data_IF_759438341668
#
_entry.id   IF_759438341668
#
_cell.length_a   1.000
_cell.length_b   1.000
_cell.length_c   1.000
_cell.angle_alpha   90.00
_cell.angle_beta   90.00
_cell.angle_gamma   90.00
#
_symmetry.space_group_name_H-M   'P 1'
#
loop_
_entity.id
_entity.type
_entity.pdbx_description
1 polymer ?
#
# COMPACT_ATOMS: atom_id res chain seq x y z
N UNK A 1 9.16 -30.50 -7.05
CA UNK A 1 7.90 -29.33 -7.01
C UNK A 1 7.15 -30.37 -6.37
N UNK A 2 6.73 -31.56 -6.24
CA UNK A 2 5.28 -32.36 -5.93
C UNK A 2 5.47 -32.38 -4.15
N UNK A 3 7.15 -32.02 -3.43
CA UNK A 3 7.16 -31.76 -2.69
C UNK A 3 6.27 -30.42 -1.59
N UNK A 4 6.49 -29.32 -1.98
CA UNK A 4 5.94 -28.16 -2.39
C UNK A 4 4.43 -28.12 -2.20
N UNK A 5 3.67 -28.57 -3.02
CA UNK A 5 2.28 -29.15 -2.78
C UNK A 5 1.54 -29.37 -1.77
N UNK A 6 2.43 -29.93 -1.43
CA UNK A 6 2.25 -30.73 0.15
C UNK A 6 2.26 -30.08 1.44
N UNK A 7 3.19 -29.32 1.17
CA UNK A 7 3.59 -28.60 2.47
C UNK A 7 2.47 -27.30 2.35
N UNK A 8 2.43 -27.10 0.90
CA UNK A 8 0.81 -25.90 0.77
C UNK A 8 -0.94 -26.58 1.67
N UNK A 9 -0.64 -27.92 1.47
CA UNK A 9 -1.96 -28.70 1.54
C UNK A 9 -1.93 -28.71 2.75
N UNK A 10 -0.77 -29.10 3.76
CA UNK A 10 -0.56 -29.50 5.17
C UNK A 10 -0.89 -27.78 5.86
N UNK A 11 -0.53 -26.39 5.39
CA UNK A 11 -0.66 -25.02 5.82
C UNK A 11 -1.81 -25.12 6.12
N UNK A 12 -2.87 -25.37 4.83
CA UNK A 12 -4.58 -25.15 5.10
C UNK A 12 -4.90 -25.79 6.24
N UNK A 13 -4.59 -27.19 6.33
CA UNK A 13 -4.68 -28.02 7.64
C UNK A 13 -4.45 -27.56 8.51
N UNK A 14 -3.34 -26.65 8.83
CA UNK A 14 -2.95 -25.73 10.39
C UNK A 14 -4.01 -24.99 10.74
N UNK A 15 -4.53 -24.22 9.82
CA UNK A 15 -4.88 -23.16 10.12
C UNK A 15 -6.64 -23.21 10.84
N UNK A 16 -6.84 -24.58 10.67
CA UNK A 16 -8.20 -25.12 11.47
C UNK A 16 -8.07 -25.36 12.96
N UNK A 17 -6.68 -25.70 13.32
CA UNK A 17 -6.44 -25.97 14.56
C UNK A 17 -5.94 -24.66 15.02
N UNK A 18 -5.44 -23.82 14.98
CA UNK A 18 -4.93 -22.42 15.86
C UNK A 18 -6.09 -21.87 16.09
N UNK A 19 -6.68 -22.00 17.34
CA UNK A 19 -7.86 -20.89 17.54
C UNK A 19 -7.85 -19.36 17.45
N UNK A 20 -6.09 -18.79 17.95
CA UNK A 20 -6.33 -17.31 17.97
C UNK A 20 -5.61 -17.09 16.71
N UNK A 21 -4.64 -18.11 15.65
CA UNK A 21 -5.31 -17.38 13.71
C UNK A 21 -6.20 -17.36 13.65
N UNK A 22 -6.77 -18.20 14.13
CA UNK A 22 -8.88 -17.89 13.21
C UNK A 22 -9.44 -16.92 13.81
N UNK A 23 -8.84 -16.62 15.43
CA UNK A 23 -9.62 -15.18 15.62
C UNK A 23 -9.10 -14.05 15.34
N UNK A 24 -7.90 -14.18 14.90
CA UNK A 24 -7.59 -13.12 13.90
C UNK A 24 -8.03 -12.76 12.67
N UNK A 25 -8.26 -13.83 11.58
CA UNK A 25 -8.30 -13.98 10.67
C UNK A 25 -10.08 -13.35 10.82
N UNK A 26 -10.65 -13.89 11.44
CA UNK A 26 -12.04 -13.91 11.56
C UNK A 26 -12.78 -12.28 11.88
N UNK A 27 -11.72 -11.59 12.81
CA UNK A 27 -11.27 -10.02 12.74
C UNK A 27 -10.90 -9.13 11.44
N UNK A 28 -10.39 -9.84 10.96
CA UNK A 28 -10.31 -8.89 9.74
C UNK A 28 -10.98 -8.94 9.01
N UNK A 29 -11.59 -10.14 8.09
CA UNK A 29 -12.94 -10.30 7.55
C UNK A 29 -14.36 -9.48 8.00
N UNK A 30 -14.14 -9.42 9.85
CA UNK A 30 -15.40 -8.40 9.92
C UNK A 30 -14.80 -7.22 10.10
N UNK A 31 -13.78 -6.82 9.99
CA UNK A 31 -13.71 -5.21 9.39
C UNK A 31 -13.64 -4.92 8.26
N UNK A 32 -13.49 -5.63 7.40
CA UNK A 32 -13.54 -5.40 6.04
C UNK A 32 -15.21 -5.68 5.81
N UNK A 33 -15.99 -6.51 6.11
CA UNK A 33 -17.62 -6.21 6.24
C UNK A 33 -17.81 -4.99 6.89
N UNK A 34 -17.51 -3.86 7.70
CA UNK A 34 -17.46 -3.43 8.46
C UNK A 34 -17.18 -1.80 7.51
N UNK A 35 -16.25 -1.65 6.86
CA UNK A 35 -15.88 -1.39 5.75
C UNK A 35 -16.61 -1.28 4.57
N UNK A 36 -17.00 -2.23 4.33
CA UNK A 36 -18.00 -2.32 2.93
C UNK A 36 -19.49 -1.63 3.28
N UNK A 37 -19.82 -1.89 4.50
CA UNK A 37 -21.38 -1.73 5.11
C UNK A 37 -21.18 -0.06 5.10
N UNK A 38 -20.36 0.56 5.64
CA UNK A 38 -19.53 1.71 5.40
C UNK A 38 -19.58 2.66 4.12
N UNK A 39 -19.05 2.07 2.90
CA UNK A 39 -18.83 2.45 1.72
C UNK A 39 -20.13 2.33 0.95
N UNK A 40 -21.26 2.10 1.25
CA UNK A 40 -22.83 2.49 0.80
C UNK A 40 -23.74 3.76 1.42
N UNK A 41 -22.96 3.91 2.77
CA UNK A 41 -23.89 5.00 3.31
C UNK A 41 -23.16 6.05 2.64
N UNK A 42 -24.16 6.72 1.90
CA UNK A 42 -24.08 7.89 1.35
C UNK A 42 -23.80 9.74 1.99
N UNK A 43 -23.78 10.51 2.18
CA UNK A 43 -23.75 11.94 2.53
C UNK A 43 -24.77 12.46 2.89
N UNK A 44 -25.40 12.65 3.49
CA UNK A 44 -26.27 13.77 3.58
C UNK A 44 -26.39 14.87 2.98
N UNK A 45 -27.51 15.16 2.21
CA UNK A 45 -27.70 16.13 1.30
C UNK A 45 -27.53 16.16 0.12
N UNK A 46 -26.54 14.95 -0.60
CA UNK A 46 -26.48 14.60 -1.91
C UNK A 46 -27.39 13.16 -2.30
N UNK A 47 -27.94 13.34 -3.62
CA UNK A 47 -28.20 11.93 -4.28
C UNK A 47 -27.11 11.52 -5.03
N UNK A 48 -27.29 9.78 -4.84
CA UNK A 48 -26.65 9.18 -5.29
C UNK A 48 -26.52 9.08 -6.85
N UNK A 49 -27.93 9.04 -7.34
CA UNK A 49 -28.16 8.97 -8.68
C UNK A 49 -27.41 9.68 -9.45
N UNK A 50 -27.28 10.95 -9.21
CA UNK A 50 -26.86 12.02 -10.43
C UNK A 50 -25.29 12.29 -9.97
N UNK A 51 -24.89 11.57 -8.62
CA UNK A 51 -23.48 11.55 -8.77
C UNK A 51 -22.49 10.36 -9.24
N UNK A 52 -23.86 9.30 -9.51
CA UNK A 52 -22.85 8.27 -10.35
C UNK A 52 -22.88 8.48 -12.20
N UNK A 53 -24.14 9.43 -12.70
CA UNK A 53 -23.76 10.25 -13.87
C UNK A 53 -22.67 11.06 -13.76
N UNK A 54 -22.64 12.13 -13.09
CA UNK A 54 -21.69 12.60 -13.30
C UNK A 54 -20.24 12.14 -13.26
N UNK A 55 -20.19 10.63 -12.17
CA UNK A 55 -19.07 9.98 -12.49
C UNK A 55 -18.98 9.50 -13.95
N UNK A 56 -19.75 8.89 -14.65
CA UNK A 56 -19.60 8.31 -15.50
C UNK A 56 -19.56 9.14 -16.98
N UNK A 57 -19.50 9.98 -16.89
CA UNK A 57 -19.08 11.33 -17.85
C UNK A 57 -17.62 11.58 -17.75
N UNK A 58 -17.03 11.20 -16.68
CA UNK A 58 -15.55 11.96 -16.10
C UNK A 58 -14.81 10.52 -16.09
N UNK A 59 -15.24 9.51 -16.72
CA UNK A 59 -14.31 8.10 -16.42
C UNK A 59 -13.07 8.63 -17.26
N UNK A 60 -12.46 7.87 -16.71
CA UNK A 60 -10.56 8.16 -17.12
C UNK A 60 -10.00 9.34 -16.40
N UNK A 61 -10.08 10.43 -15.26
CA UNK A 61 -10.17 11.34 -14.75
C UNK A 61 -9.20 10.66 -13.63
N UNK A 62 -8.20 11.32 -13.11
CA UNK A 62 -7.75 11.76 -12.28
C UNK A 62 -9.01 10.96 -10.81
N UNK A 63 -10.64 11.29 -10.55
CA UNK A 63 -11.17 11.01 -9.63
C UNK A 63 -11.42 9.91 -9.91
N UNK A 64 -11.29 9.08 -11.24
CA UNK A 64 -11.68 7.37 -11.12
C UNK A 64 -9.93 6.75 -10.45
N UNK A 65 -8.90 7.07 -10.57
CA UNK A 65 -8.30 6.47 -9.20
C UNK A 65 -8.31 6.99 -8.13
N UNK A 66 -8.71 8.26 -7.51
CA UNK A 66 -9.12 8.52 -6.30
C UNK A 66 -10.25 7.01 -5.84
N UNK A 67 -11.38 7.14 -6.90
CA UNK A 67 -12.66 6.19 -6.61
C UNK A 67 -11.71 4.59 -6.18
N UNK A 68 -11.27 4.24 -7.11
CA UNK A 68 -10.64 2.94 -6.73
C UNK A 68 -9.50 2.81 -5.85
N UNK A 69 -9.21 3.66 -5.17
CA UNK A 69 -8.38 3.54 -3.66
C UNK A 69 -9.45 3.43 -2.69
N UNK A 70 -10.48 4.46 -2.87
CA UNK A 70 -11.79 4.32 -1.89
C UNK A 70 -12.90 3.26 -1.83
N UNK A 71 -12.56 2.57 -2.47
CA UNK A 71 -13.13 1.16 -3.58
C UNK A 71 -14.98 1.30 -3.59
N UNK A 72 -14.98 2.64 -4.99
CA UNK A 72 -16.41 2.99 -5.46
C UNK A 72 -17.45 3.65 -4.39
N UNK A 73 -16.34 3.99 -3.08
CA UNK A 73 -16.88 5.43 -1.98
C UNK A 73 -17.23 6.48 -2.67
N UNK A 74 -16.19 7.02 -3.26
CA UNK A 74 -16.25 8.52 -3.88
C UNK A 74 -17.05 7.94 -5.11
N UNK A 75 -17.48 7.35 -6.05
CA UNK A 75 -19.16 7.46 -7.13
C UNK A 75 -20.04 7.56 -6.34
N UNK A 76 -20.16 7.18 -5.25
CA UNK A 76 -21.44 7.29 -4.43
C UNK A 76 -21.63 8.24 -3.64
N UNK A 77 -20.68 8.94 -3.28
CA UNK A 77 -20.21 9.96 -2.58
C UNK A 77 -20.37 9.70 -0.96
N UNK A 78 -19.54 8.22 -0.43
CA UNK A 78 -20.37 7.74 0.91
C UNK A 78 -19.42 8.69 1.50
N UNK A 79 -20.05 8.25 3.14
CA UNK A 79 -18.97 8.63 4.20
C UNK A 79 -17.55 8.47 4.28
N UNK A 80 -17.01 7.69 3.68
CA UNK A 80 -15.59 7.53 3.25
C UNK A 80 -14.80 7.43 1.92
N UNK A 81 -15.73 8.80 1.23
CA UNK A 81 -15.28 9.12 -0.37
C UNK A 81 -13.87 9.54 -0.15
N UNK A 82 -13.67 10.07 0.75
CA UNK A 82 -11.77 10.17 1.05
C UNK A 82 -11.02 8.85 1.41
N UNK A 83 -11.11 8.30 1.83
CA UNK A 83 -11.30 6.79 2.23
C UNK A 83 -9.83 6.93 3.17
N UNK A 84 -8.33 6.47 2.84
CA UNK A 84 -7.39 6.41 3.93
C UNK A 84 -6.40 7.38 2.76
N UNK A 85 -6.80 8.29 1.79
CA UNK A 85 -5.68 8.72 1.35
C UNK A 85 -4.88 10.15 2.31
N UNK A 86 -5.61 11.00 3.13
CA UNK A 86 -5.11 11.85 3.54
C UNK A 86 -4.14 11.24 4.35
N UNK A 87 -4.81 9.82 5.29
CA UNK A 87 -3.47 9.46 6.09
C UNK A 87 -2.25 9.30 5.31
N UNK A 88 -2.41 8.69 4.32
CA UNK A 88 -0.80 8.26 3.52
C UNK A 88 -0.35 9.05 3.29
N UNK A 89 -0.91 10.30 2.96
CA UNK A 89 -0.41 11.59 2.31
C UNK A 89 0.65 12.29 4.17
N UNK A 90 -0.26 12.05 5.04
CA UNK A 90 0.18 12.51 6.23
C UNK A 90 1.33 11.87 6.89
N UNK A 91 1.51 10.71 6.58
CA UNK A 91 2.38 9.14 6.84
C UNK A 91 3.66 9.79 5.97
N UNK A 92 3.22 9.57 5.13
CA UNK A 92 4.45 10.22 3.73
C UNK A 92 5.13 11.36 4.30
N UNK A 93 4.73 13.00 4.53
CA UNK A 93 5.15 13.86 4.97
C UNK A 93 5.49 14.01 6.44
N UNK A 94 4.69 13.03 7.69
CA UNK A 94 5.60 12.89 8.76
C UNK A 94 6.64 11.78 8.86
N UNK A 95 6.74 10.87 8.08
CA UNK A 95 7.90 10.18 7.85
C UNK A 95 8.93 10.87 7.01
N UNK A 96 9.38 11.35 5.78
CA UNK A 96 10.43 12.39 5.60
C UNK A 96 10.58 13.39 7.03
N UNK A 97 9.89 14.02 7.82
CA UNK A 97 9.95 14.85 8.23
C UNK A 97 10.86 14.05 9.98
N UNK A 98 10.59 13.07 10.21
CA UNK A 98 11.46 12.08 10.97
C UNK A 98 12.73 12.18 10.66
N UNK A 99 13.21 12.74 9.12
CA UNK A 99 14.82 12.53 8.84
C UNK A 99 15.30 13.76 8.49
N UNK A 100 14.29 14.79 8.67
CA UNK A 100 14.81 16.19 8.17
C UNK A 100 15.21 16.93 9.82
N UNK A 101 13.76 16.63 10.64
CA UNK A 101 13.55 17.71 12.06
C UNK A 101 14.35 17.14 13.15
N UNK A 102 15.66 17.62 13.35
CA UNK A 102 16.12 17.24 15.10
C UNK A 102 15.49 16.71 15.82
N UNK A 103 14.38 17.56 16.34
CA UNK A 103 13.71 16.45 17.59
C UNK A 103 12.66 15.52 17.11
N UNK A 104 12.37 15.00 16.23
CA UNK A 104 11.59 13.94 15.31
C UNK A 104 12.89 13.13 15.58
N UNK A 105 13.91 13.13 15.03
CA UNK A 105 15.09 12.42 15.04
C UNK A 105 15.45 11.75 16.46
N UNK A 106 14.97 12.67 17.44
CA UNK A 106 15.12 12.17 18.79
C UNK A 106 14.52 11.06 19.03
N UNK A 107 13.26 11.78 19.03
CA UNK A 107 11.83 10.72 19.34
C UNK A 107 12.20 9.40 18.20
N UNK A 108 12.37 9.30 17.45
CA UNK A 108 12.63 8.17 16.57
C UNK A 108 13.84 6.56 17.36
N UNK A 109 14.31 7.81 18.11
CA UNK A 109 15.84 7.01 18.65
C UNK A 109 14.99 6.54 20.25
N UNK A 110 14.08 6.92 20.09
CA UNK A 110 13.55 6.72 21.77
C UNK A 110 12.63 4.65 21.55
N UNK A 111 13.09 4.49 20.82
CA UNK A 111 12.12 3.28 20.20
C UNK A 111 10.87 3.40 20.27
N UNK A 112 10.06 2.64 20.99
CA UNK A 112 8.49 2.57 21.00
C UNK A 112 8.10 3.67 21.64
N UNK A 113 8.28 3.94 22.33
CA UNK A 113 7.73 5.43 23.19
C UNK A 113 7.54 6.58 21.87
N UNK A 114 8.85 6.83 21.53
CA UNK A 114 8.86 7.82 20.30
C UNK A 114 7.95 7.88 19.14
N UNK A 115 7.87 5.91 18.46
CA UNK A 115 7.07 5.69 17.02
C UNK A 115 5.66 6.35 18.04
N UNK A 116 5.22 5.92 19.34
CA UNK A 116 3.62 6.08 19.59
C UNK A 116 3.26 7.41 19.39
N UNK A 117 4.63 8.73 19.85
CA UNK A 117 4.26 10.19 19.58
C UNK A 117 4.45 10.73 18.35
N UNK A 118 5.29 9.69 17.18
CA UNK A 118 4.66 9.97 16.01
C UNK A 118 4.09 9.54 15.47
N UNK A 119 3.25 8.34 15.61
CA UNK A 119 1.78 7.66 14.97
C UNK A 119 0.95 9.11 15.80
N UNK A 120 0.68 10.12 16.91
CA UNK A 120 0.26 10.15 17.20
C UNK A 120 -0.21 12.10 16.42
N UNK A 121 1.03 12.56 15.76
CA UNK A 121 1.49 13.62 15.08
C UNK A 121 0.95 13.30 13.97
N UNK A 122 1.45 12.50 13.13
CA UNK A 122 0.47 11.46 11.64
C UNK A 122 -1.04 11.35 12.21
N UNK A 123 -1.86 11.38 12.69
CA UNK A 123 -2.75 11.43 13.29
C UNK A 123 -3.70 12.70 13.35
N UNK A 124 -2.92 13.39 13.46
CA UNK A 124 -3.18 15.27 13.75
C UNK A 124 -2.99 15.28 12.83
N UNK A 125 -2.14 15.26 12.02
CA UNK A 125 -1.47 16.14 10.87
C UNK A 125 -2.85 15.27 10.04
N UNK A 126 -3.25 14.33 9.60
CA UNK A 126 -4.49 13.47 9.27
C UNK A 126 -5.42 14.20 9.05
N UNK A 127 -5.89 15.04 10.21
CA UNK A 127 -7.14 15.64 10.56
C UNK A 127 -7.32 17.26 9.82
N UNK A 128 -5.87 17.61 10.39
CA UNK A 128 -5.87 18.89 9.19
C UNK A 128 -5.95 18.58 7.56
N UNK A 129 -5.37 17.41 7.19
CA UNK A 129 -5.06 17.24 5.62
C UNK A 129 -6.60 17.04 5.19
N UNK A 130 -7.51 16.01 6.23
CA UNK A 130 -8.96 15.48 5.66
C UNK A 130 -9.74 16.70 6.01
N UNK A 131 -9.23 17.80 6.58
CA UNK A 131 -10.67 18.75 6.28
C UNK A 131 -10.31 19.91 5.46
N UNK A 132 -8.88 20.39 5.04
CA UNK A 132 -8.31 20.67 3.49
C UNK A 132 -9.42 20.08 2.64
N UNK A 133 -8.96 18.85 2.35
CA UNK A 133 -9.50 18.05 0.99
C UNK A 133 -11.19 17.97 1.08
N UNK A 134 -11.85 17.71 2.68
CA UNK A 134 -12.96 17.48 2.81
C UNK A 134 -13.83 19.17 1.93
N UNK A 135 -13.57 20.02 2.80
CA UNK A 135 -13.76 21.25 2.29
C UNK A 135 -13.80 21.63 0.81
N UNK A 136 -12.35 21.42 -0.09
CA UNK A 136 -12.59 21.37 -1.41
C UNK A 136 -13.48 20.45 -1.56
N UNK A 137 -13.58 19.10 -1.51
CA UNK A 137 -14.55 18.45 -2.05
C UNK A 137 -16.03 19.04 -2.24
N UNK A 138 -16.78 19.23 -0.75
CA UNK A 138 -17.24 20.30 -0.54
C UNK A 138 -17.80 21.44 -1.33
N UNK A 139 -17.01 22.22 -1.28
CA UNK A 139 -17.06 23.55 -2.18
C UNK A 139 -16.90 22.75 -3.66
N UNK A 140 -16.26 22.16 -3.91
CA UNK A 140 -16.61 21.75 -5.51
C UNK A 140 -17.85 20.75 -5.79
N UNK A 141 -18.50 20.21 -5.02
CA UNK A 141 -20.17 19.67 -5.47
C UNK A 141 -20.71 20.86 -5.58
N UNK A 142 -20.84 21.71 -4.22
CA UNK A 142 -21.69 22.92 -4.89
C UNK A 142 -21.57 23.84 -6.09
N UNK A 143 -20.43 23.94 -6.35
CA UNK A 143 -20.28 24.76 -7.52
C UNK A 143 -20.56 23.56 -9.01
N UNK A 144 -21.01 22.41 -9.19
CA UNK A 144 -21.49 21.65 -10.07
C UNK A 144 -22.82 21.40 -10.26
N UNK A 145 -23.47 22.52 -9.85
CA UNK A 145 -24.94 22.51 -10.36
C UNK A 145 -24.63 22.62 -12.07
N UNK A 146 -25.61 21.91 -12.50
CA UNK A 146 -25.89 22.01 -13.98
C UNK A 146 -27.36 22.25 -14.10
N UNK A 147 -27.64 23.32 -14.98
CA UNK A 147 -28.63 23.84 -15.10
C UNK A 147 -29.94 23.32 -14.50
N UNK A 148 -29.89 21.66 -15.22
CA UNK A 148 -31.29 20.78 -14.54
C UNK A 148 -31.15 20.36 -14.02
N UNK A 149 -30.27 19.53 -12.88
CA UNK A 149 -30.62 18.94 -11.62
C UNK A 149 -29.15 19.88 -10.69
N UNK A 150 -29.78 19.63 -9.26
CA UNK A 150 -29.15 20.02 -8.34
C UNK A 150 -28.79 18.66 -7.64
N UNK A 151 -27.13 18.71 -7.46
CA UNK A 151 -26.42 17.95 -7.04
C UNK A 151 -26.70 17.97 -5.50
N UNK A 152 -26.80 18.94 -5.11
CA UNK A 152 -27.16 18.80 -3.83
C UNK A 152 -28.12 19.81 -3.22
N UNK A 153 -29.53 18.62 -2.43
CA UNK A 153 -30.42 19.33 -2.10
C UNK A 153 -30.59 20.84 -1.31
N UNK A 154 -29.36 21.20 -0.23
CA UNK A 154 -29.60 22.78 0.07
C UNK A 154 -28.32 23.02 0.05
N UNK A 155 -27.99 23.84 -1.24
CA UNK A 155 -26.59 24.53 -1.19
C UNK A 155 -26.75 25.73 0.25
N UNK A 156 -25.55 25.51 0.97
CA UNK A 156 -25.15 26.98 1.59
C UNK A 156 -23.96 26.22 2.84
N UNK A 157 -23.38 27.42 3.09
CA UNK A 157 -22.56 26.93 4.74
C UNK A 157 -22.56 25.84 6.02
N UNK A 158 -24.29 25.33 5.91
CA UNK A 158 -24.58 24.34 6.64
C UNK A 158 -24.62 23.12 5.76
N UNK A 159 -24.49 22.62 4.61
CA UNK A 159 -24.25 21.32 3.87
C UNK A 159 -22.37 21.46 3.61
N UNK A 160 -21.85 22.54 4.11
CA UNK A 160 -20.22 22.85 4.01
C UNK A 160 -19.80 22.18 5.32
N UNK A 161 -20.21 22.51 6.10
CA UNK A 161 -19.87 22.21 7.52
C UNK A 161 -20.61 20.67 8.06
N UNK A 162 -21.71 20.48 7.96
CA UNK A 162 -22.01 18.69 7.62
C UNK A 162 -21.15 17.94 6.97
N UNK A 163 -20.74 18.04 5.47
CA UNK A 163 -19.99 17.19 4.64
C UNK A 163 -18.37 16.50 5.12
N UNK A 164 -17.95 18.50 5.47
CA UNK A 164 -16.68 18.58 6.02
C UNK A 164 -16.50 17.01 7.46
N UNK A 165 -17.18 18.07 8.40
CA UNK A 165 -17.87 16.66 9.58
C UNK A 165 -17.31 15.41 9.03
N UNK A 166 -18.49 14.81 8.34
CA UNK A 166 -18.78 13.44 7.92
C UNK A 166 -17.73 12.89 7.33
N UNK A 167 -17.27 13.53 6.27
CA UNK A 167 -15.89 13.23 5.66
C UNK A 167 -14.60 12.87 6.26
N UNK A 168 -14.10 13.76 7.68
CA UNK A 168 -13.11 13.70 8.50
C UNK A 168 -13.36 12.44 9.38
N UNK A 169 -14.66 12.40 10.05
CA UNK A 169 -15.49 11.66 10.89
C UNK A 169 -14.48 10.16 9.90
N UNK A 170 -15.57 9.89 8.88
CA UNK A 170 -15.28 8.56 8.30
C UNK A 170 -13.80 8.55 7.68
N UNK A 171 -13.18 9.51 7.56
CA UNK A 171 -11.83 9.33 7.26
C UNK A 171 -10.75 8.64 8.58
N UNK A 172 -11.43 9.40 9.73
CA UNK A 172 -10.87 9.01 11.13
C UNK A 172 -10.83 7.51 11.62
N UNK A 173 -12.39 6.99 10.94
CA UNK A 173 -12.86 5.73 11.34
C UNK A 173 -12.43 5.02 10.29
N UNK A 174 -11.89 5.16 9.68
CA UNK A 174 -10.76 4.17 8.30
C UNK A 174 -9.38 4.02 8.99
N UNK A 175 -8.68 4.74 9.66
CA UNK A 175 -7.47 4.49 10.53
C UNK A 175 -7.61 4.33 11.62
N UNK A 176 -8.30 4.47 12.35
CA UNK A 176 -8.57 3.52 13.52
C UNK A 176 -9.07 2.22 13.24
N UNK A 177 -9.74 1.53 12.14
CA UNK A 177 -9.92 0.21 11.96
C UNK A 177 -8.85 -0.31 11.15
N UNK A 178 -8.12 0.29 10.47
CA UNK A 178 -6.77 0.02 9.71
C UNK A 178 -5.77 -0.66 11.41
N UNK A 179 -5.49 0.64 11.88
CA UNK A 179 -4.84 0.46 13.49
C UNK A 179 -5.57 -1.29 14.17
N UNK A 180 -6.73 -1.15 14.21
CA UNK A 180 -7.63 -2.36 14.94
C UNK A 180 -6.71 -3.26 14.31
N UNK A 181 -7.07 -3.80 12.79
CA UNK A 181 -6.83 -4.62 12.52
C UNK A 181 -5.06 -4.90 11.96
N UNK A 182 -4.31 -3.84 12.35
CA UNK A 182 -2.66 -4.44 12.54
C UNK A 182 -2.83 -4.72 14.10
N UNK A 183 -3.39 -4.30 15.25
CA UNK A 183 -2.95 -4.83 15.92
C UNK A 183 -3.85 -5.97 16.66
N UNK A 184 -4.96 -6.87 16.24
CA UNK A 184 -5.91 -7.69 16.70
C UNK A 184 -5.97 -8.61 15.45
N UNK A 185 -5.67 -7.97 14.16
CA UNK A 185 -5.58 -8.73 13.36
C UNK A 185 -4.64 -9.29 12.32
N UNK A 186 -4.19 -9.77 11.27
CA UNK A 186 -2.87 -10.23 10.89
C UNK A 186 -2.67 -9.02 9.31
N UNK A 187 -1.43 -8.69 9.25
CA UNK A 187 -1.25 -7.71 8.25
C UNK A 187 -1.26 -6.23 8.54
N UNK A 188 -0.76 -5.53 7.89
CA UNK A 188 -1.15 -4.08 8.02
C UNK A 188 -2.18 -3.93 7.46
N UNK A 189 -3.18 -3.23 8.59
CA UNK A 189 -4.95 -3.07 8.45
C UNK A 189 -4.70 -1.65 7.38
N UNK A 190 -3.73 -0.96 7.25
CA UNK A 190 -4.38 0.02 6.13
C UNK A 190 -3.89 -0.61 4.76
N UNK A 191 -3.23 -1.60 4.45
CA UNK A 191 -2.98 -1.82 3.36
C UNK A 191 -3.76 -2.79 2.99
N UNK A 192 -4.68 -3.87 4.12
CA UNK A 192 -5.46 -4.37 3.71
C UNK A 192 -6.61 -3.69 3.45
N UNK A 193 -7.32 -2.65 4.18
CA UNK A 193 -8.46 -1.67 3.41
C UNK A 193 -8.01 -1.29 2.13
N UNK A 194 -7.12 -0.86 1.88
CA UNK A 194 -6.83 -0.50 0.55
C UNK A 194 -7.18 -1.52 -0.87
N UNK A 195 -6.57 -2.79 -0.51
CA UNK A 195 -6.56 -4.01 -1.11
C UNK A 195 -8.24 -4.52 -1.06
N UNK A 196 -9.01 -4.35 0.06
CA UNK A 196 -10.18 -4.33 -0.19
C UNK A 196 -10.87 -3.20 -0.79
N UNK A 197 -10.73 -2.03 -0.96
CA UNK A 197 -11.41 -0.98 -1.64
C UNK A 197 -10.72 -1.33 -3.13
N UNK A 198 -10.04 -1.65 -4.02
CA UNK A 198 -9.35 -2.33 -4.93
C UNK A 198 -10.33 -3.81 -5.48
N UNK A 199 -10.12 -4.59 -4.46
CA UNK A 199 -10.85 -5.94 -4.89
C UNK A 199 -12.27 -5.71 -5.32
N UNK A 200 -12.87 -4.69 -4.48
CA UNK A 200 -13.90 -4.56 -4.47
C UNK A 200 -14.79 -3.77 -5.64
N UNK A 201 -14.15 -3.07 -6.65
CA UNK A 201 -13.95 -2.68 -7.71
C UNK A 201 -13.98 -3.63 -8.72
N UNK A 202 -13.23 -4.72 -8.59
CA UNK A 202 -12.73 -6.38 -9.57
C UNK A 202 -13.89 -6.62 -10.15
N UNK A 203 -15.04 -6.68 -9.66
CA UNK A 203 -16.28 -7.32 -10.83
C UNK A 203 -16.96 -6.71 -11.53
N UNK A 204 -17.09 -5.19 -10.74
CA UNK A 204 -17.73 -3.85 -12.05
C UNK A 204 -16.49 -3.69 -13.21
N UNK A 205 -15.08 -4.46 -12.91
CA UNK A 205 -14.37 -3.51 -14.07
C UNK A 205 -14.55 -5.00 -14.90
N UNK A 206 -14.50 -5.99 -14.82
CA UNK A 206 -14.30 -7.56 -15.44
C UNK A 206 -15.72 -7.35 -16.23
N UNK A 207 -17.00 -6.52 -15.72
CA UNK A 207 -18.32 -6.90 -16.07
C UNK A 207 -18.42 -5.93 -17.50
N UNK A 208 -17.97 -4.55 -16.94
CA UNK A 208 -17.60 -3.77 -17.96
C UNK A 208 -17.01 -4.08 -19.30
N UNK A 209 -15.68 -4.73 -19.08
CA UNK A 209 -15.07 -4.85 -20.03
C UNK A 209 -15.82 -5.83 -21.08
N UNK A 210 -16.41 -7.39 -20.28
CA UNK A 210 -17.32 -8.07 -20.79
C UNK A 210 -18.43 -7.28 -22.07
N UNK A 211 -19.09 -6.22 -21.38
CA UNK A 211 -20.33 -5.31 -22.01
C UNK A 211 -19.48 -4.82 -23.00
N UNK A 212 -18.25 -4.41 -22.95
CA UNK A 212 -17.92 -3.70 -24.37
C UNK A 212 -17.53 -4.64 -25.53
N UNK A 213 -17.28 -5.91 -25.06
CA UNK A 213 -17.14 -6.80 -26.14
C UNK A 213 -18.37 -7.43 -26.72
N UNK A 214 -19.35 -7.21 -25.61
CA UNK A 214 -21.15 -7.74 -26.63
C UNK A 214 -21.60 -6.60 -27.47
N UNK A 215 -21.16 -5.13 -27.04
CA UNK A 215 -21.47 -3.97 -27.55
C UNK A 215 -20.94 -4.33 -28.96
N UNK A 216 -19.70 -4.77 -29.28
CA UNK A 216 -18.51 -5.03 -30.23
C UNK A 216 -17.73 -3.71 -30.30
N UNK A 217 -17.49 -3.04 -29.45
CA UNK A 217 -16.43 -1.57 -29.62
C UNK A 217 -15.25 -2.56 -29.26
N UNK A 218 -15.29 -3.69 -28.81
CA UNK A 218 -13.71 -4.84 -28.55
C UNK A 218 -14.06 -6.46 -28.60
N UNK A 219 -12.92 -6.44 -29.93
CA UNK A 219 -13.03 -7.41 -30.51
C UNK A 219 -12.95 -8.65 -29.48
N UNK A 220 -13.68 -9.90 -29.31
CA UNK A 220 -13.16 -10.46 -28.46
C UNK A 220 -11.96 -11.29 -28.75
N UNK A 221 -10.94 -11.28 -29.48
CA UNK A 221 -9.44 -11.06 -28.80
C UNK A 221 -8.86 -11.04 -28.04
N UNK A 222 -9.23 -9.42 -28.45
CA UNK A 222 -8.46 -8.38 -27.67
C UNK A 222 -9.35 -8.77 -26.11
N UNK A 223 -10.20 -9.17 -25.41
CA UNK A 223 -10.81 -9.45 -24.34
C UNK A 223 -9.71 -10.45 -23.59
N UNK A 224 -9.66 -11.74 -24.60
CA UNK A 224 -8.66 -12.69 -24.13
C UNK A 224 -7.49 -12.40 -24.15
N UNK A 225 -6.62 -11.67 -24.89
CA UNK A 225 -5.35 -11.09 -24.89
C UNK A 225 -5.33 -10.24 -23.57
N UNK A 226 -5.94 -9.60 -23.15
CA UNK A 226 -5.75 -8.64 -21.89
C UNK A 226 -5.80 -9.55 -20.55
N UNK A 227 -7.17 -10.87 -20.49
CA UNK A 227 -6.73 -11.49 -19.94
C UNK A 227 -6.00 -12.63 -19.00
N UNK A 228 -5.38 -12.85 -20.55
CA UNK A 228 -3.90 -13.59 -20.54
C UNK A 228 -2.67 -12.76 -19.92
N UNK A 229 -2.65 -11.47 -20.58
CA UNK A 229 -1.90 -10.91 -19.89
C UNK A 229 -1.97 -10.02 -18.34
N UNK A 230 -2.84 -9.99 -18.30
CA UNK A 230 -3.25 -9.34 -16.82
C UNK A 230 -2.47 -10.84 -15.93
N UNK A 231 -2.55 -12.55 -16.03
CA UNK A 231 -2.20 -13.58 -15.56
C UNK A 231 -0.94 -13.32 -15.79
N UNK A 232 -0.30 -12.74 -16.77
CA UNK A 232 1.05 -12.96 -17.14
C UNK A 232 2.09 -12.06 -16.04
N UNK A 233 1.17 -11.09 -16.11
CA UNK A 233 2.25 -9.19 -15.20
C UNK A 233 1.98 -9.98 -14.28
N UNK A 234 0.67 -10.45 -13.16
CA UNK A 234 0.89 -10.93 -12.11
C UNK A 234 1.88 -11.96 -11.71
N UNK A 235 1.85 -13.36 -12.51
CA UNK A 235 2.83 -13.84 -12.33
C UNK A 235 4.23 -13.56 -12.40
N UNK A 236 4.43 -12.41 -13.61
CA UNK A 236 6.55 -11.98 -13.39
C UNK A 236 5.89 -11.29 -11.95
N UNK A 237 5.18 -10.34 -11.56
CA UNK A 237 5.08 -9.43 -10.05
C UNK A 237 5.71 -10.60 -9.07
N UNK A 238 4.85 -11.54 -8.69
CA UNK A 238 4.88 -12.83 -7.91
C UNK A 238 6.64 -13.41 -7.87
N UNK A 239 7.22 -13.31 -9.07
CA UNK A 239 8.38 -13.72 -9.46
C UNK A 239 9.09 -12.70 -9.01
N UNK A 240 8.91 -11.85 -8.95
CA UNK A 240 10.17 -11.10 -8.98
C UNK A 240 10.52 -10.40 -7.40
N UNK A 241 9.13 -10.47 -7.02
CA UNK A 241 8.63 -10.30 -5.30
C UNK A 241 9.46 -10.78 -4.40
N UNK A 242 9.24 -12.30 -4.72
CA UNK A 242 10.07 -13.68 -4.15
C UNK A 242 11.10 -13.51 -4.17
N UNK A 243 12.14 -12.79 -5.45
CA UNK A 243 12.92 -12.85 -5.33
C UNK A 243 14.82 -12.13 -4.35
N UNK A 244 15.05 -12.86 -3.92
CA UNK A 244 16.18 -12.03 -2.78
C UNK A 244 17.68 -12.57 -3.56
N UNK A 245 18.29 -11.63 -3.24
CA UNK A 245 19.59 -11.99 -2.75
C UNK A 245 20.31 -12.14 -1.65
N UNK A 246 20.59 -13.02 -1.62
CA UNK A 246 21.29 -14.20 -0.41
C UNK A 246 23.39 -13.62 -0.05
N UNK A 247 23.26 -12.48 1.09
CA UNK A 247 24.79 -12.84 1.15
C UNK A 247 25.36 -13.82 2.06
N UNK A 248 26.30 -14.33 1.64
CA UNK A 248 26.37 -15.24 2.44
C UNK A 248 27.79 -14.76 4.04
N UNK A 249 26.86 -15.41 5.08
CA UNK A 249 27.37 -14.86 6.66
C UNK A 249 28.23 -15.52 7.20
N UNK A 250 29.29 -15.67 8.02
CA UNK A 250 29.83 -16.60 8.64
C UNK A 250 30.43 -16.24 10.20
N UNK A 251 29.47 -16.81 11.31
CA UNK A 251 30.24 -16.97 12.66
C UNK A 251 31.62 -17.48 12.95
N UNK A 252 31.92 -16.84 13.66
CA UNK A 252 33.59 -17.30 14.20
C UNK A 252 33.34 -18.15 14.83
N UNK A 253 33.91 -19.48 15.11
CA UNK A 253 33.84 -19.99 16.35
C UNK A 253 34.05 -19.56 17.54
N UNK A 254 33.01 -20.00 18.37
CA UNK A 254 33.51 -19.82 19.94
C UNK A 254 33.55 -21.06 20.86
N UNK A 255 34.82 -20.70 21.23
CA UNK A 255 34.25 -21.85 22.71
C UNK A 255 33.57 -21.41 23.85
N UNK A 256 32.72 -22.23 24.28
CA UNK A 256 31.95 -22.19 25.65
C UNK A 256 32.67 -23.46 26.63
N UNK A 257 33.28 -22.50 27.44
CA UNK A 257 33.63 -23.68 28.14
C UNK A 257 34.92 -24.84 27.67
N UNK A 258 34.30 -26.05 27.60
CA UNK A 258 35.37 -27.11 26.93
C UNK A 258 34.17 -27.84 25.77
N UNK A 259 33.00 -26.62 25.32
CA UNK A 259 32.53 -27.48 23.95
C UNK A 259 33.11 -25.78 23.16
N UNK A 260 33.26 -27.05 21.57
CA UNK A 260 33.80 -25.93 20.40
C UNK A 260 32.26 -26.29 19.92
N UNK A 261 31.50 -24.27 19.43
CA UNK A 261 30.63 -24.54 18.34
C UNK A 261 31.17 -24.17 17.02
N UNK A 262 31.15 -25.19 16.41
CA UNK A 262 31.03 -25.32 14.51
C UNK A 262 31.29 -23.50 14.03
N UNK A 263 31.50 -23.72 13.38
CA UNK A 263 31.04 -22.02 12.48
C UNK A 263 29.90 -22.16 11.68
N UNK A 264 28.57 -21.60 12.24
CA UNK A 264 27.89 -21.61 11.12
C UNK A 264 27.07 -20.41 10.39
N UNK A 265 27.30 -20.88 9.04
CA UNK A 265 26.95 -20.12 8.12
C UNK A 265 26.01 -19.95 7.93
N UNK A 266 25.18 -19.06 7.89
CA UNK A 266 24.43 -18.08 7.23
C UNK A 266 24.26 -17.31 6.16
N UNK A 267 22.68 -16.75 5.91
CA UNK A 267 22.58 -16.14 4.66
C UNK A 267 21.66 -14.78 5.17
N UNK A 268 22.52 -13.65 4.88
CA UNK A 268 21.73 -12.32 5.32
C UNK A 268 20.55 -12.06 3.43
N UNK A 269 19.30 -12.21 3.78
CA UNK A 269 18.24 -12.10 2.77
C UNK A 269 18.23 -10.45 1.97
N UNK A 270 18.39 -10.04 1.09
CA UNK A 270 18.25 -9.03 0.92
C UNK A 270 17.07 -9.00 0.07
N UNK A 271 15.76 -8.56 -0.03
CA UNK A 271 14.39 -8.74 -1.00
C UNK A 271 15.14 -8.07 -2.64
N UNK A 272 14.83 -8.21 -3.42
CA UNK A 272 14.98 -7.38 -4.82
C UNK A 272 14.15 -5.92 -4.47
N UNK A 273 13.02 -5.96 -4.30
CA UNK A 273 12.12 -5.06 -4.25
C UNK A 273 12.01 -4.46 -2.81
N UNK A 274 13.18 -3.86 -1.84
CA UNK A 274 13.42 -3.08 -0.54
C UNK A 274 12.52 -2.67 -0.22
N UNK A 275 12.14 -1.55 -1.25
CA UNK A 275 10.92 -0.63 -1.36
C UNK A 275 9.69 -0.72 -1.33
N UNK A 276 8.76 -2.10 -1.58
CA UNK A 276 7.74 -2.67 -2.06
C UNK A 276 6.64 -1.79 -2.67
N UNK A 277 5.65 -1.91 -2.61
CA UNK A 277 4.10 -1.05 -3.00
C UNK A 277 4.05 0.63 -2.80
N UNK A 278 4.88 0.86 -1.39
CA UNK A 278 5.25 2.22 -0.96
C UNK A 278 5.41 3.71 -2.31
N UNK A 279 6.28 3.03 -2.99
CA UNK A 279 6.52 4.43 -3.65
C UNK A 279 5.79 4.75 -5.07
N UNK A 280 5.39 3.34 -5.43
CA UNK A 280 4.12 3.56 -6.48
C UNK A 280 2.97 4.49 -5.74
N UNK A 281 2.60 4.50 -4.28
CA UNK A 281 1.01 4.85 -3.59
C UNK A 281 1.91 6.20 -3.41
N UNK A 282 2.95 6.97 -2.76
CA UNK A 282 3.46 8.06 -2.80
C UNK A 282 4.07 9.05 -4.15
N UNK A 283 4.04 8.19 -5.48
CA UNK A 283 3.63 8.67 -6.26
C UNK A 283 2.56 9.38 -6.69
N UNK A 284 1.57 8.40 -6.94
CA UNK A 284 0.51 8.60 -7.14
C UNK A 284 -0.72 9.70 -6.14
N UNK A 285 -0.07 9.77 -4.79
CA UNK A 285 -0.57 10.89 -3.57
C UNK A 285 -0.41 11.90 -4.00
N UNK A 286 1.53 12.03 -4.22
CA UNK A 286 1.48 13.58 -4.91
C UNK A 286 1.08 13.90 -6.14
N UNK A 287 1.11 13.18 -7.09
CA UNK A 287 0.78 13.90 -8.17
C UNK A 287 -1.21 14.17 -8.18
N UNK A 288 -1.81 13.42 -7.33
CA UNK A 288 -3.02 13.70 -7.24
C UNK A 288 -3.36 15.01 -6.46
N UNK A 289 -2.75 15.41 -5.06
CA UNK A 289 -2.69 16.08 -4.49
C UNK A 289 -3.03 17.65 -5.25
N UNK A 290 -1.70 17.87 -6.26
CA UNK A 290 -2.03 18.93 -6.90
C UNK A 290 -3.18 19.32 -7.72
N UNK A 291 -3.62 18.19 -8.29
CA UNK A 291 -4.34 17.95 -9.25
C UNK A 291 -5.60 18.23 -8.19
N UNK A 292 -5.92 17.66 -7.83
CA UNK A 292 -7.17 17.76 -6.82
C UNK A 292 -7.20 19.20 -6.44
N UNK A 293 -6.39 20.06 -6.27
CA UNK A 293 -6.40 21.84 -6.10
C UNK A 293 -6.90 21.99 -6.86
N UNK A 294 -6.22 21.86 -7.96
CA UNK A 294 -6.57 22.72 -9.35
C UNK A 294 -7.83 22.32 -9.60
N UNK A 295 -8.60 21.56 -9.51
CA UNK A 295 -9.57 20.95 -10.10
C UNK A 295 -10.83 21.67 -9.35
N UNK A 296 -10.67 21.78 -8.05
CA UNK A 296 -11.20 22.54 -7.07
C UNK A 296 -10.92 24.26 -7.39
N UNK A 297 -9.66 24.81 -7.57
CA UNK A 297 -9.62 26.31 -7.79
C UNK A 297 -9.83 26.58 -9.07
N UNK A 298 -10.26 25.83 -10.61
CA UNK A 298 -10.86 26.10 -11.89
C UNK A 298 -11.99 25.76 -11.77
N UNK A 299 -12.57 25.31 -10.85
CA UNK A 299 -14.18 25.22 -11.31
C UNK A 299 -15.04 26.79 -11.44
N UNK A 300 -14.13 27.83 -11.10
CA UNK A 300 -14.69 29.35 -11.42
C UNK A 300 -13.84 29.96 -12.54
N UNK A 301 -13.28 29.39 -13.41
CA UNK A 301 -12.44 30.12 -14.30
C UNK A 301 -11.87 29.54 -15.74
N UNK A 302 -12.57 29.77 -16.34
CA UNK A 302 -12.50 29.15 -18.23
C UNK A 302 -11.15 29.67 -18.45
N UNK A 303 -9.97 28.39 -18.66
CA UNK A 303 -8.52 29.08 -19.29
C UNK A 303 -7.90 29.82 -18.39
N UNK A 304 -7.73 29.18 -17.00
CA UNK A 304 -6.41 29.71 -16.02
C UNK A 304 -5.34 28.94 -16.29
N UNK A 305 -4.35 29.28 -15.85
CA UNK A 305 -3.41 28.35 -15.82
C UNK A 305 -3.28 26.68 -15.27
N UNK A 306 -4.54 27.10 -14.26
CA UNK A 306 -4.45 26.24 -12.81
C UNK A 306 -5.22 25.20 -13.84
N UNK A 307 -5.90 25.58 -14.88
CA UNK A 307 -7.04 24.35 -15.78
C UNK A 307 -6.32 23.45 -16.76
N UNK A 308 -5.04 24.40 -17.63
CA UNK A 308 -4.31 23.87 -18.26
C UNK A 308 -3.36 22.82 -17.52
N UNK A 309 -2.68 23.22 -16.02
CA UNK A 309 -1.94 22.11 -15.36
C UNK A 309 -2.58 20.70 -14.91
N UNK A 310 -4.04 20.92 -14.55
CA UNK A 310 -4.77 20.37 -14.49
C UNK A 310 -5.00 19.12 -15.40
N UNK A 311 -5.33 19.77 -16.59
CA UNK A 311 -5.07 18.96 -17.62
C UNK A 311 -4.13 17.94 -18.39
N UNK A 312 -3.24 18.55 -18.05
CA UNK A 312 -1.67 18.13 -18.25
C UNK A 312 -1.13 17.20 -17.33
N UNK A 313 -1.44 17.24 -16.32
CA UNK A 313 -1.25 16.03 -15.27
C UNK A 313 -2.41 15.17 -15.50
N UNK A 314 -3.36 15.30 -16.14
CA UNK A 314 -4.11 14.54 -16.08
C UNK A 314 -3.42 12.56 -16.70
N UNK A 315 -4.24 11.48 -16.20
CA UNK A 315 -3.80 10.17 -16.71
C UNK A 315 -3.90 9.96 -18.65
N UNK A 316 -2.88 9.53 -19.03
CA UNK A 316 -2.72 9.16 -20.59
C UNK A 316 -2.15 10.42 -21.36
N UNK A 317 -1.72 11.44 -20.41
CA UNK A 317 -0.79 12.38 -21.55
C UNK A 317 0.51 12.33 -21.40
N UNK A 318 1.61 12.22 -21.81
CA UNK A 318 2.66 11.96 -21.98
C UNK A 318 3.74 12.65 -20.92
N UNK A 319 3.14 13.85 -20.62
CA UNK A 319 3.88 14.60 -19.47
C UNK A 319 3.30 13.99 -17.83
N UNK A 320 2.20 13.40 -17.95
CA UNK A 320 1.90 12.66 -16.54
C UNK A 320 2.79 11.10 -15.91
N UNK A 321 2.92 10.63 -17.65
CA UNK A 321 3.69 9.43 -17.74
C UNK A 321 5.07 9.84 -17.30
N UNK A 322 5.65 10.55 -18.02
CA UNK A 322 6.99 10.67 -17.52
C UNK A 322 6.63 11.61 -15.90
N UNK A 323 6.27 12.48 -15.56
CA UNK A 323 6.38 12.71 -14.13
C UNK A 323 6.16 11.98 -13.17
N UNK A 324 5.15 10.54 -13.38
CA UNK A 324 5.49 9.59 -12.46
C UNK A 324 6.22 9.03 -12.07
N UNK A 325 6.84 8.38 -13.88
CA UNK A 325 8.33 7.40 -13.25
C UNK A 325 8.88 7.95 -12.98
N UNK A 326 9.38 9.34 -13.21
CA UNK A 326 10.41 9.78 -12.34
C UNK A 326 10.08 9.70 -10.58
N UNK A 327 9.08 10.23 -10.39
CA UNK A 327 8.66 10.13 -8.91
C UNK A 327 8.55 8.69 -8.17
N UNK A 328 8.14 7.54 -9.41
CA UNK A 328 8.28 6.54 -8.75
C UNK A 328 10.19 5.92 -8.33
N UNK A 329 10.48 6.17 -9.57
CA UNK A 329 11.76 5.73 -9.20
C UNK A 329 12.54 6.99 -8.17
N UNK A 330 12.41 8.20 -8.18
CA UNK A 330 13.00 8.99 -7.02
C UNK A 330 12.12 8.34 -5.65
N UNK A 331 11.15 7.75 -5.53
CA UNK A 331 10.72 7.06 -4.11
C UNK A 331 11.19 6.26 -3.67
N UNK A 332 11.30 5.29 -4.53
CA UNK A 332 11.85 3.97 -4.83
C UNK A 332 13.91 4.23 -3.84
N UNK A 333 14.36 5.12 -4.47
CA UNK A 333 15.93 5.37 -3.66
C UNK A 333 15.28 6.11 -2.48
N UNK A 334 14.47 6.96 -2.66
CA UNK A 334 13.94 7.72 -0.61
C UNK A 334 13.79 6.59 -0.06
N UNK A 335 13.01 5.93 -0.52
CA UNK A 335 11.80 5.30 0.55
C UNK A 335 13.29 3.76 1.33
N UNK A 336 14.61 3.37 -0.20
CA UNK A 336 15.17 2.26 0.69
C UNK A 336 16.24 2.96 1.43
N UNK A 337 16.51 4.02 0.81
CA UNK A 337 17.70 5.15 2.30
C UNK A 337 16.91 5.15 3.35
N UNK A 338 15.53 5.56 3.50
CA UNK A 338 14.86 5.63 4.66
C UNK A 338 14.96 4.18 5.91
N UNK A 339 15.16 3.38 4.86
CA UNK A 339 14.15 1.81 5.62
C UNK A 339 15.39 1.13 6.30
N UNK A 340 15.98 1.07 5.23
CA UNK A 340 17.60 0.46 5.23
C UNK A 340 18.91 1.24 5.43
N UNK A 341 19.17 0.56 6.63
CA UNK A 341 20.36 1.35 7.54
C UNK A 341 21.68 0.73 7.05
N UNK A 342 22.47 0.60 6.40
CA UNK A 342 23.56 0.06 5.69
C UNK A 342 24.58 -0.34 6.95
N UNK A 343 24.94 0.99 7.44
CA UNK A 343 25.69 0.81 8.62
C UNK A 343 25.21 0.41 9.83
N UNK A 344 24.17 0.71 10.47
CA UNK A 344 23.53 -0.60 11.71
C UNK A 344 23.62 -1.69 11.00
N UNK A 345 23.22 -2.20 10.18
CA UNK A 345 23.34 -3.15 9.90
C UNK A 345 24.89 -4.00 9.46
N UNK A 346 25.72 -3.46 9.30
CA UNK A 346 26.85 -4.08 9.61
C UNK A 346 27.70 -3.46 10.75
N UNK A 347 27.06 -2.75 11.92
CA UNK A 347 27.26 -3.05 13.13
C UNK A 347 26.86 -3.81 14.32
N UNK A 348 25.67 -4.06 13.41
CA UNK A 348 25.04 -5.75 14.58
C UNK A 348 25.36 -6.85 14.25
N UNK A 349 25.86 -7.01 12.70
CA UNK A 349 26.93 -8.21 12.08
C UNK A 349 27.97 -8.18 13.03
N UNK A 350 28.71 -7.39 13.09
CA UNK A 350 30.06 -6.50 14.15
C UNK A 350 29.76 -7.23 15.47
N UNK A 351 28.70 -7.03 16.33
CA UNK A 351 28.53 -7.31 17.46
C UNK A 351 28.23 -8.35 17.12
N UNK A 352 27.41 -8.97 16.93
CA UNK A 352 27.49 -10.40 16.51
C UNK A 352 28.23 -11.44 16.85
N UNK A 353 29.62 -10.99 16.10
CA UNK A 353 30.62 -11.89 15.68
C UNK A 353 30.78 -12.83 14.35
N UNK A 354 29.54 -11.95 13.55
CA UNK A 354 29.25 -12.30 12.51
C UNK A 354 30.26 -11.21 11.10
N UNK A 355 30.74 -11.95 10.18
CA UNK A 355 31.40 -11.31 8.86
C UNK A 355 31.16 -12.19 7.69
N UNK A 356 31.31 -11.15 6.82
CA UNK A 356 31.25 -11.49 5.38
C UNK A 356 32.54 -12.09 5.19
N UNK A 357 32.75 -13.32 4.33
CA UNK A 357 34.03 -13.65 3.97
C UNK A 357 34.77 -12.58 2.96
N UNK A 358 35.47 -12.56 2.59
CA UNK A 358 36.62 -11.60 2.13
C UNK A 358 36.26 -9.93 2.48
N UNK A 359 35.26 -9.44 3.46
CA UNK A 359 35.13 -8.31 3.91
C UNK A 359 35.19 -7.92 5.16
N UNK A 360 36.42 -6.62 5.27
CA UNK A 360 36.45 -6.22 6.65
C UNK A 360 35.27 -5.57 7.36
N UNK A 361 34.97 -6.72 8.72
CA UNK A 361 33.65 -5.73 9.96
C UNK A 361 33.29 -4.41 9.90
N UNK A 362 32.91 -4.16 9.94
CA UNK A 362 32.80 -2.26 10.26
C UNK A 362 32.43 -1.77 8.98
N UNK A 363 33.07 -0.33 8.40
CA UNK A 363 32.57 0.41 7.61
C UNK A 363 32.53 -0.15 6.44
N UNK A 364 33.54 -1.18 5.78
CA UNK A 364 33.67 -1.69 4.45
C UNK A 364 32.69 -2.79 4.36
N UNK A 365 31.72 -3.47 5.50
CA UNK A 365 30.67 -4.23 5.29
C UNK A 365 29.75 -3.43 5.34
N UNK A 366 29.47 -2.12 5.91
CA UNK A 366 28.42 -1.23 5.36
C UNK A 366 28.52 -0.52 4.08
N UNK A 367 29.77 -0.19 3.20
CA UNK A 367 29.49 0.07 2.07
C UNK A 367 29.08 -0.77 1.25
N UNK A 368 30.02 -2.16 1.29
CA UNK A 368 29.81 -3.30 0.65
C UNK A 368 27.96 -3.50 0.37
N UNK A 369 27.17 -3.83 1.87
CA UNK A 369 25.81 -3.82 1.62
C UNK A 369 25.41 -2.59 0.97
N UNK A 370 25.39 -1.05 1.30
CA UNK A 370 25.35 -0.26 0.95
C UNK A 370 24.88 -0.13 -0.65
N UNK A 371 26.04 -0.42 -1.75
CA UNK A 371 26.16 -0.73 -2.62
C UNK A 371 25.66 -1.85 -3.68
N UNK A 372 25.24 -3.51 -2.53
CA UNK A 372 24.33 -4.08 -3.48
C UNK A 372 23.18 -3.44 -2.88
N UNK A 373 23.00 -2.67 -1.85
CA UNK A 373 21.45 -2.15 -2.03
C UNK A 373 20.80 -1.33 -2.70
N UNK A 374 21.86 -0.71 -3.03
CA UNK A 374 21.95 0.28 -4.67
C UNK A 374 21.46 0.24 -5.37
N UNK A 375 21.97 -1.22 -6.03
CA UNK A 375 21.88 -1.87 -7.62
C UNK A 375 20.53 -2.97 -7.20
N UNK A 376 20.25 -3.44 -6.22
CA UNK A 376 18.86 -3.70 -5.99
C UNK A 376 17.95 -2.75 -6.35
N UNK A 377 18.09 -1.77 -5.25
CA UNK A 377 17.20 -0.43 -5.46
C UNK A 377 16.69 0.41 -7.49
N UNK A 378 17.83 -0.10 -7.69
CA UNK A 378 17.64 0.60 -9.67
C UNK A 378 17.33 -1.07 -10.10
N UNK A 379 17.21 -1.83 -9.60
CA UNK A 379 16.30 -3.08 -10.75
C UNK A 379 14.96 -2.48 -9.90
N UNK A 380 14.74 -2.83 -8.74
CA UNK A 380 13.25 -3.12 -8.46
C UNK A 380 12.74 -1.38 -8.96
N UNK A 381 13.16 -0.27 -8.82
CA UNK A 381 13.02 0.51 -9.28
C UNK A 381 12.73 0.80 -10.81
N UNK A 382 13.20 0.04 -11.52
CA UNK A 382 13.01 -0.02 -13.11
C UNK A 382 11.63 -0.92 -13.30
N UNK A 383 11.83 -2.01 -12.62
CA UNK A 383 10.45 -3.47 -12.07
C UNK A 383 9.53 -2.56 -12.02
N UNK A 384 9.45 -1.56 -11.18
CA UNK A 384 7.74 -1.22 -10.60
C UNK A 384 7.39 -0.21 -11.37
N UNK A 385 8.63 0.94 -11.88
CA UNK A 385 8.05 1.63 -13.28
C UNK A 385 7.53 1.19 -14.32
N UNK A 386 8.17 -0.27 -14.72
CA UNK A 386 7.52 -0.77 -16.24
C UNK A 386 6.26 -1.33 -15.75
N UNK A 387 6.27 -1.86 -14.54
CA UNK A 387 4.84 -2.71 -14.32
C UNK A 387 3.36 -1.64 -13.68
N UNK A 388 3.53 -0.29 -13.60
CA UNK A 388 3.26 0.65 -13.10
C UNK A 388 2.84 1.29 -14.45
N UNK A 389 3.34 1.86 -15.22
CA UNK A 389 3.11 1.95 -16.24
C UNK A 389 2.59 1.36 -17.51
N UNK A 390 2.98 0.05 -17.11
CA UNK A 390 2.43 -0.93 -18.83
C UNK A 390 0.96 -1.01 -18.66
N UNK A 391 -0.23 -0.41 -18.01
CA UNK A 391 -1.47 -0.07 -18.25
C UNK A 391 -1.77 1.04 -18.88
N UNK A 392 -0.80 2.43 -18.51
CA UNK A 392 -1.36 3.49 -19.26
C UNK A 392 -1.02 3.43 -20.51
N UNK A 393 0.03 2.71 -20.81
CA UNK A 393 0.39 2.06 -22.46
C UNK A 393 -0.60 1.88 -23.10
N UNK A 394 -1.46 0.19 -22.39
CA UNK A 394 -2.73 -0.32 -22.89
C UNK A 394 -3.83 0.44 -23.21
N UNK A 395 -3.51 1.77 -22.06
CA UNK A 395 -5.10 2.83 -22.54
C UNK A 395 -4.83 3.20 -23.64
N UNK A 396 -3.35 4.12 -23.88
CA UNK A 396 -3.20 4.73 -24.60
C UNK A 396 -3.23 4.27 -26.43
N UNK A 397 -2.74 3.09 -26.41
CA UNK A 397 -2.89 2.17 -27.64
C UNK A 397 -4.16 1.56 -28.25
N UNK A 398 -4.42 0.65 -26.72
CA UNK A 398 -5.57 0.09 -27.00
C UNK A 398 -7.19 0.90 -26.74
N UNK A 399 -7.53 1.38 -26.11
CA UNK A 399 -8.53 2.46 -25.66
C UNK A 399 -8.88 1.66 -24.86
N UNK A 400 -8.23 0.61 -24.10
CA UNK A 400 -9.38 -0.03 -23.18
C UNK A 400 -10.05 0.62 -21.82
N UNK A 401 -11.00 0.29 -21.18
CA UNK A 401 -10.86 1.31 -20.01
C UNK A 401 -10.32 0.01 -19.00
N UNK A 402 -9.15 0.12 -18.85
CA UNK A 402 -8.36 -0.47 -17.91
C UNK A 402 -8.40 -0.10 -16.46
N UNK A 403 -9.44 -0.79 -15.82
CA UNK A 403 -9.64 -0.07 -13.92
C UNK A 403 -8.31 -0.59 -13.51
N UNK A 404 -7.72 -1.89 -14.24
CA UNK A 404 -6.01 -2.31 -13.09
C UNK A 404 -5.24 -1.54 -13.31
N UNK A 405 -5.31 -0.23 -12.64
CA UNK A 405 -3.74 0.10 -13.09
C UNK A 405 -2.91 -0.56 -12.40
N UNK A 406 -1.53 -0.28 -13.08
CA UNK A 406 -0.37 -0.80 -12.61
C UNK A 406 0.23 -1.24 -11.34
N UNK A 407 -0.39 0.10 -10.52
CA UNK A 407 -0.44 0.18 -9.09
C UNK A 407 -1.38 -0.52 -8.22
N UNK A 408 -2.23 -0.45 -8.38
CA UNK A 408 -3.42 -1.44 -8.46
C UNK A 408 -3.21 -3.10 -8.10
N UNK A 409 -2.72 -3.56 -9.22
CA UNK A 409 -1.88 -4.71 -9.51
C UNK A 409 -1.16 -5.21 -8.50
N UNK A 410 -0.21 -4.13 -8.37
CA UNK A 410 1.08 -4.28 -7.54
C UNK A 410 0.41 -4.51 -5.84
N UNK A 411 -0.23 -3.35 -5.65
CA UNK A 411 -1.07 -3.35 -4.50
C UNK A 411 -1.37 -5.21 -4.13
N UNK A 412 -1.98 -5.38 -5.08
CA UNK A 412 -3.03 -6.34 -4.68
C UNK A 412 -2.00 -7.40 -4.12
N UNK A 413 -1.52 -7.94 -5.15
CA UNK A 413 0.02 -8.96 -5.39
C UNK A 413 0.63 -8.81 -4.23
N UNK A 414 1.14 -7.50 -3.58
CA UNK A 414 1.80 -8.04 -2.49
C UNK A 414 1.48 -7.81 -1.18
N UNK A 415 0.35 -6.91 -1.33
CA UNK A 415 -0.66 -7.24 0.02
C UNK A 415 -0.91 -8.81 0.48
N UNK A 416 -1.30 -9.51 -0.67
CA UNK A 416 -1.78 -10.87 -0.34
C UNK A 416 -0.65 -11.84 -0.20
N UNK A 417 0.98 -11.13 -0.66
CA UNK A 417 2.20 -12.03 -0.38
C UNK A 417 2.57 -11.33 1.08
N UNK A 418 2.42 -10.49 2.12
CA UNK A 418 2.85 -10.18 3.13
C UNK A 418 1.70 -10.81 4.12
N UNK A 419 0.74 -10.59 3.68
CA UNK A 419 -0.36 -11.46 4.06
C UNK A 419 0.35 -12.89 4.55
N UNK A 420 -0.11 -13.23 3.46
CA UNK A 420 0.63 -15.15 3.80
C UNK A 420 1.46 -15.48 4.20
N UNK A 421 2.93 -14.71 4.10
CA UNK A 421 4.19 -14.88 4.93
C UNK A 421 3.88 -14.35 6.23
N UNK A 422 2.51 -13.67 6.92
CA UNK A 422 2.78 -13.23 8.31
C UNK A 422 1.83 -14.34 8.85
N UNK A 423 1.20 -15.15 7.82
CA UNK A 423 0.23 -15.97 8.34
C UNK A 423 0.94 -17.42 8.41
N UNK A 424 1.76 -17.37 7.38
CA UNK A 424 3.10 -18.78 7.42
C UNK A 424 4.00 -18.39 8.99
N UNK A 425 4.23 -17.10 8.99
CA UNK A 425 5.76 -17.00 10.37
C UNK A 425 4.77 -17.63 11.71
N UNK A 426 2.76 -16.90 11.61
CA UNK A 426 2.26 -17.33 12.79
C UNK A 426 2.04 -19.23 12.61
N UNK A 427 1.69 -20.06 11.61
CA UNK A 427 1.95 -21.19 11.97
C UNK A 427 2.91 -21.95 12.53
N UNK A 428 4.42 -21.89 11.70
CA UNK A 428 5.40 -22.28 12.08
C UNK A 428 5.57 -21.61 13.59
N UNK A 429 5.06 -20.48 14.30
CA UNK A 429 5.57 -20.80 15.70
C UNK A 429 4.54 -21.10 16.51
N UNK A 430 3.50 -21.63 15.85
CA UNK A 430 2.36 -22.48 17.07
C UNK A 430 2.70 -24.00 16.52
N UNK A 431 3.67 -24.61 15.49
CA UNK A 431 4.00 -25.94 15.11
C UNK A 431 5.24 -25.84 16.01
N UNK A 432 6.15 -24.87 16.32
CA UNK A 432 7.47 -25.03 17.46
C UNK A 432 6.95 -25.20 19.19
N UNK A 433 5.64 -24.71 19.21
CA UNK A 433 5.69 -24.34 20.35
C UNK A 433 4.40 -26.04 20.85
N UNK A 434 3.60 -26.55 19.99
CA UNK A 434 3.36 -27.56 19.81
C UNK A 434 4.59 -29.18 20.17
N UNK A 435 5.80 -28.86 19.35
CA UNK A 435 6.41 -29.46 19.03
C UNK A 435 7.51 -29.37 20.91
N UNK A 436 8.12 -28.34 21.71
CA UNK A 436 8.39 -28.13 22.24
C UNK A 436 7.41 -28.47 23.95
N UNK A 437 6.02 -27.76 23.99
CA UNK A 437 5.64 -29.18 24.58
C UNK A 437 5.09 -30.52 24.63
N UNK A 438 5.56 -31.06 23.55
CA UNK A 438 5.57 -32.55 23.48
C UNK A 438 7.20 -33.13 23.72
N UNK A 439 8.16 -32.61 23.96
CA UNK A 439 9.20 -32.55 23.59
C UNK A 439 9.49 -32.46 25.47
N UNK A 440 8.88 -32.46 26.32
CA UNK A 440 8.88 -31.93 27.52
C UNK A 440 9.81 -31.17 28.09
N UNK A 441 10.59 -30.15 27.37
CA UNK A 441 11.44 -29.48 27.68
C UNK A 441 11.13 -28.53 28.76
N UNK A 442 10.21 -28.54 29.82
CA UNK A 442 9.84 -27.69 30.79
C UNK A 442 10.83 -27.92 31.88
N UNK A 443 11.94 -28.71 31.55
CA UNK A 443 12.49 -29.43 32.88
C UNK A 443 14.10 -28.78 32.69
N UNK A 444 14.50 -27.72 31.73
CA UNK A 444 16.18 -27.39 31.83
C UNK A 444 16.17 -25.98 32.38
N UNK A 445 15.10 -25.12 32.45
CA UNK A 445 14.97 -23.46 33.01
C UNK A 445 14.81 -23.47 34.37
N UNK A 446 14.70 -24.67 35.24
CA UNK A 446 13.91 -24.41 36.67
C UNK A 446 15.38 -24.92 37.77
N UNK A 447 16.82 -24.91 36.85
CA UNK A 447 17.84 -25.73 37.74
C UNK A 447 19.44 -24.56 38.02
N UNK A 448 18.90 -23.42 37.47
CA UNK A 448 19.92 -22.38 38.47
C UNK A 448 19.51 -21.20 38.84
N UNK A 449 19.56 -21.51 40.38
CA UNK A 449 19.70 -20.75 41.37
C UNK A 449 20.95 -20.56 41.74
#
# INVERSE_FOLDING_TARGET
MVKKANDMSAGLGGLTKSTELRQRIFFVIFALVIFRLGSFITLPGIDPSIMKILFDQQRGSILDMFNMFSGGSLERMSIFALGVMPYISASIIMQMMTHISAPLIQLRKEGERGRKKITKYTRNFTVILATLQSFGVASALQNQNTASTTLVAEPGTSFLFIAVITLVTGTMFLVWLGEQITERGVGNGISIIIFAGIVAGLPSAIGNTVDLARNGELQNFTVILIFLLVILITAFVIFIERGQRKIPINYARRMQGRKLYAAQSTHLPLKINMAGVIPPIFSSAIILFPATIASWAGAGSEGGLVQQIALTLSPGQPVYILFYAAAIIFFCYFYTALVFNSKETAENLKNSGAFIPGIRPGDQTANYIDDITTKLTTIGAIYITSVCLLPEFLILYFNVPFYFGGTSLLIVVIVVMDLMAQVQSHLLSHQYEGMMKKANLKGIGSGVR
#
